data_IF_291990706309
#
_entry.id   IF_291990706309
#
_cell.length_a   1.000
_cell.length_b   1.000
_cell.length_c   1.000
_cell.angle_alpha   90.00
_cell.angle_beta   90.00
_cell.angle_gamma   90.00
#
_symmetry.space_group_name_H-M   'P 1'
#
loop_
_entity.id
_entity.type
_entity.pdbx_description
1 polymer ?
#
# COMPACT_ATOMS: atom_id res chain seq x y z
N UNK A 1 -17.62 -47.05 -7.87
CA UNK A 1 -17.91 -45.51 -7.60
C UNK A 1 -16.68 -45.17 -6.90
N UNK A 2 -15.38 -44.65 -7.65
CA UNK A 2 -13.76 -44.71 -7.71
C UNK A 2 -13.61 -42.60 -7.03
N UNK A 3 -12.89 -43.06 -5.55
CA UNK A 3 -12.80 -41.75 -5.03
C UNK A 3 -11.47 -41.17 -5.93
N UNK A 4 -11.90 -39.89 -6.11
CA UNK A 4 -10.58 -39.04 -6.09
C UNK A 4 -10.35 -37.94 -5.15
N UNK A 5 -9.11 -38.74 -4.56
CA UNK A 5 -8.07 -38.10 -3.60
C UNK A 5 -7.45 -36.73 -5.09
N UNK A 6 -7.68 -35.79 -3.78
CA UNK A 6 -7.64 -34.30 -4.18
C UNK A 6 -5.85 -34.40 -3.47
N UNK A 7 -4.81 -34.47 -4.56
CA UNK A 7 -3.66 -33.98 -3.81
C UNK A 7 -3.39 -32.07 -3.99
N UNK A 8 -2.86 -31.93 -2.83
CA UNK A 8 -2.57 -30.51 -2.51
C UNK A 8 -1.40 -30.22 -2.69
N UNK A 9 -1.24 -29.67 -4.20
CA UNK A 9 0.10 -29.12 -4.82
C UNK A 9 0.93 -27.82 -4.07
N UNK A 10 1.33 -27.34 -3.18
CA UNK A 10 2.61 -26.58 -2.41
C UNK A 10 3.32 -25.78 -3.41
N UNK A 11 3.07 -24.69 -3.69
CA UNK A 11 4.26 -23.95 -4.61
C UNK A 11 5.17 -24.12 -4.31
N UNK A 12 6.37 -24.67 -4.86
CA UNK A 12 7.65 -24.56 -5.01
C UNK A 12 8.18 -22.95 -5.08
N UNK A 13 9.00 -22.62 -4.06
CA UNK A 13 9.31 -21.25 -3.97
C UNK A 13 10.45 -20.97 -4.63
N UNK A 14 10.94 -20.93 -5.47
CA UNK A 14 12.30 -20.97 -6.08
C UNK A 14 13.10 -19.75 -5.39
N UNK A 15 13.93 -20.06 -4.56
CA UNK A 15 14.99 -18.79 -4.51
C UNK A 15 15.30 -18.31 -5.54
N UNK A 16 15.51 -16.73 -5.55
CA UNK A 16 16.20 -16.00 -6.71
C UNK A 16 17.84 -16.34 -6.99
N UNK A 17 18.06 -16.58 -7.94
CA UNK A 17 19.79 -16.43 -8.14
C UNK A 17 20.98 -15.65 -7.45
N UNK A 18 22.34 -15.91 -6.46
CA UNK A 18 22.39 -15.13 -5.88
C UNK A 18 23.63 -13.89 -6.65
N UNK A 19 23.44 -12.95 -6.20
CA UNK A 19 23.85 -12.24 -7.29
C UNK A 19 25.79 -12.44 -7.44
N UNK A 20 26.11 -12.15 -8.59
CA UNK A 20 27.68 -12.28 -8.95
C UNK A 20 28.31 -11.74 -7.87
N UNK A 21 29.38 -11.79 -7.07
CA UNK A 21 30.54 -10.83 -6.29
C UNK A 21 31.11 -10.28 -7.49
N UNK A 22 31.24 -8.93 -7.29
CA UNK A 22 31.83 -8.06 -8.35
C UNK A 22 33.54 -7.95 -7.48
N UNK A 23 34.38 -8.06 -8.79
CA UNK A 23 35.78 -8.12 -8.49
C UNK A 23 36.32 -6.93 -8.12
N UNK A 24 37.68 -6.77 -6.91
CA UNK A 24 37.88 -5.87 -6.47
C UNK A 24 38.59 -4.28 -7.21
N UNK A 25 37.91 -3.08 -6.87
CA UNK A 25 38.39 -2.36 -7.27
C UNK A 25 40.16 -1.92 -7.79
N UNK A 26 40.89 -1.88 -8.11
CA UNK A 26 42.38 -1.36 -8.19
C UNK A 26 42.68 0.12 -7.59
N UNK A 27 43.11 -0.20 -6.59
CA UNK A 27 43.69 1.53 -6.34
C UNK A 27 44.50 2.02 -7.19
N UNK A 28 44.22 3.38 -7.81
CA UNK A 28 45.06 3.92 -8.41
C UNK A 28 46.83 4.36 -7.78
N UNK A 29 48.03 3.72 -8.54
CA UNK A 29 49.23 4.27 -8.51
C UNK A 29 49.60 5.51 -8.17
N UNK A 30 49.42 6.53 -7.40
CA UNK A 30 49.86 8.06 -7.99
C UNK A 30 51.64 8.28 -8.15
N UNK A 31 52.13 8.42 -9.37
CA UNK A 31 53.18 8.89 -9.44
C UNK A 31 53.24 10.39 -10.65
N UNK A 32 53.65 11.44 -10.75
CA UNK A 32 53.43 12.89 -11.07
C UNK A 32 54.44 12.58 -12.40
N UNK A 33 54.24 13.85 -13.32
CA UNK A 33 55.00 14.19 -14.14
C UNK A 33 54.26 13.59 -15.01
N UNK A 34 53.56 14.17 -16.11
CA UNK A 34 53.97 15.20 -17.81
C UNK A 34 52.84 16.47 -18.05
N UNK A 35 53.54 17.46 -18.33
CA UNK A 35 53.07 18.70 -18.88
C UNK A 35 52.82 18.26 -20.33
N UNK A 36 51.14 18.16 -20.84
CA UNK A 36 50.83 18.16 -21.89
C UNK A 36 49.89 19.14 -22.22
N UNK A 37 49.86 20.72 -22.76
CA UNK A 37 48.83 21.61 -23.21
C UNK A 37 47.57 20.93 -24.15
N UNK A 38 46.86 20.92 -23.82
CA UNK A 38 45.20 20.68 -24.76
C UNK A 38 44.13 21.91 -24.91
N UNK A 39 44.74 22.65 -25.46
CA UNK A 39 43.09 23.88 -25.38
C UNK A 39 41.99 22.81 -26.47
N UNK A 40 41.40 22.06 -25.54
CA UNK A 40 39.78 21.69 -25.43
C UNK A 40 38.90 22.96 -25.22
N UNK A 41 38.41 23.03 -25.67
CA UNK A 41 37.18 24.03 -25.05
C UNK A 41 36.81 22.96 -23.92
N UNK A 42 36.99 23.50 -22.77
CA UNK A 42 36.12 22.88 -21.27
C UNK A 42 34.76 23.81 -21.97
N UNK A 43 33.94 22.93 -22.44
CA UNK A 43 32.75 23.11 -22.22
C UNK A 43 32.19 22.60 -20.90
N UNK A 44 32.01 23.97 -20.42
CA UNK A 44 31.99 23.64 -18.37
C UNK A 44 30.98 22.21 -18.85
N UNK A 45 31.42 21.21 -18.29
CA UNK A 45 30.41 20.39 -17.70
C UNK A 45 29.75 21.03 -16.61
N UNK A 46 29.18 21.75 -16.82
CA UNK A 46 28.45 22.83 -15.54
C UNK A 46 27.82 21.63 -14.23
N UNK A 47 28.71 21.27 -13.27
CA UNK A 47 28.92 20.37 -12.18
C UNK A 47 27.13 19.90 -12.25
N UNK A 48 26.43 19.14 -12.49
CA UNK A 48 24.89 19.05 -12.92
C UNK A 48 24.37 19.25 -11.52
N UNK A 49 23.65 19.19 -10.26
CA UNK A 49 23.38 19.50 -9.54
C UNK A 49 22.47 18.83 -9.27
N UNK A 50 22.42 17.48 -9.32
CA UNK A 50 21.02 16.38 -9.07
C UNK A 50 20.44 16.89 -8.26
N UNK A 51 18.89 16.97 -8.38
CA UNK A 51 18.09 17.35 -7.40
C UNK A 51 18.09 16.81 -5.88
N UNK A 52 18.03 17.29 -4.75
CA UNK A 52 17.74 16.63 -3.27
C UNK A 52 16.69 15.70 -3.60
N UNK A 53 16.81 14.43 -2.93
CA UNK A 53 15.68 13.26 -3.02
C UNK A 53 15.15 12.71 -1.73
N UNK A 54 14.30 13.05 -0.76
CA UNK A 54 12.96 13.55 -1.93
C UNK A 54 13.08 15.01 -1.40
N UNK A 55 12.12 15.89 -1.98
CA UNK A 55 11.53 17.21 -1.23
C UNK A 55 11.74 17.69 0.02
N UNK A 56 11.90 18.75 0.47
CA UNK A 56 12.19 19.19 1.88
C UNK A 56 11.00 19.02 2.23
N UNK A 57 9.95 19.25 1.85
CA UNK A 57 8.11 19.04 2.32
C UNK A 57 7.75 17.80 1.80
N UNK A 58 7.26 16.82 2.42
CA UNK A 58 6.82 15.65 2.04
C UNK A 58 5.27 16.05 2.64
N UNK A 59 4.54 15.84 1.22
CA UNK A 59 2.85 15.69 0.84
C UNK A 59 2.22 14.92 1.15
N UNK A 60 2.86 13.62 1.70
CA UNK A 60 2.42 12.29 2.32
C UNK A 60 2.22 12.48 3.83
N UNK A 61 1.94 13.61 4.61
CA UNK A 61 1.34 13.85 5.98
C UNK A 61 0.32 13.80 6.19
N UNK A 62 -0.78 13.62 7.38
CA UNK A 62 -1.95 13.40 7.78
C UNK A 62 -1.97 15.20 7.84
N UNK A 63 -3.49 15.49 7.48
CA UNK A 63 -3.36 16.71 8.12
C UNK A 63 -4.07 16.81 9.52
N UNK A 64 -4.20 18.26 10.11
CA UNK A 64 -4.25 18.46 11.85
C UNK A 64 -5.68 17.56 12.29
N UNK A 65 -6.61 17.43 10.81
CA UNK A 65 -7.97 16.75 11.35
C UNK A 65 -7.81 15.23 11.07
N UNK A 66 -6.58 14.36 10.93
CA UNK A 66 -6.63 13.06 10.34
C UNK A 66 -7.31 13.24 9.53
N UNK A 67 -7.19 13.98 7.94
CA UNK A 67 -7.92 13.86 6.92
C UNK A 67 -6.61 13.82 6.12
N UNK A 68 -6.30 12.88 4.74
CA UNK A 68 -5.43 12.35 3.86
C UNK A 68 -5.30 13.69 3.15
N UNK A 69 -4.07 13.92 2.89
CA UNK A 69 -3.96 14.97 2.16
C UNK A 69 -4.04 15.06 0.45
N UNK A 70 -4.31 16.37 -0.05
CA UNK A 70 -4.54 16.41 -1.32
C UNK A 70 -3.11 16.66 -1.96
N UNK A 71 -2.59 15.72 -2.93
CA UNK A 71 -0.99 15.77 -2.79
C UNK A 71 -1.10 16.50 -4.92
N UNK A 72 -1.82 15.94 -5.83
CA UNK A 72 -2.48 16.31 -6.98
C UNK A 72 -3.97 16.98 -7.15
N UNK A 73 -3.70 17.77 -8.10
CA UNK A 73 -4.95 18.59 -8.70
C UNK A 73 -5.40 17.44 -10.10
N UNK A 74 -4.41 17.13 -10.53
CA UNK A 74 -4.92 16.35 -11.73
C UNK A 74 -4.98 14.37 -11.53
N UNK A 75 -5.93 14.13 -10.46
CA UNK A 75 -5.48 12.49 -10.15
C UNK A 75 -5.74 11.73 -11.46
N UNK A 76 -5.08 10.46 -11.28
CA UNK A 76 -5.27 9.50 -12.50
C UNK A 76 -6.90 8.55 -11.80
N UNK A 77 -7.80 8.18 -12.72
CA UNK A 77 -8.69 7.63 -12.41
C UNK A 77 -8.71 6.38 -11.46
N UNK A 78 -9.56 5.94 -10.57
CA UNK A 78 -9.06 4.59 -9.28
C UNK A 78 -9.13 3.47 -9.99
N UNK A 79 -9.50 3.21 -10.99
CA UNK A 79 -9.29 1.83 -11.62
C UNK A 79 -8.13 1.99 -12.46
N UNK A 80 -7.12 3.14 -12.54
CA UNK A 80 -5.99 3.38 -13.73
C UNK A 80 -4.75 1.78 -13.26
N UNK A 81 -4.26 1.22 -13.38
CA UNK A 81 -3.21 0.32 -13.41
C UNK A 81 -2.35 1.09 -12.44
N UNK A 82 -1.49 1.83 -12.85
CA UNK A 82 -1.16 2.74 -11.42
C UNK A 82 -1.37 2.72 -10.22
N UNK A 83 -2.15 3.45 -10.46
CA UNK A 83 -2.97 3.87 -8.89
C UNK A 83 -3.02 2.11 -8.33
N UNK A 84 -3.82 0.99 -8.75
CA UNK A 84 -3.77 0.13 -8.38
C UNK A 84 -2.50 -0.30 -8.31
N UNK A 85 -1.53 -0.15 -8.22
CA UNK A 85 0.02 -0.66 -8.47
C UNK A 85 0.58 0.07 -6.69
N UNK A 86 -0.26 1.36 -6.84
CA UNK A 86 0.21 1.85 -5.14
C UNK A 86 -0.93 1.45 -4.19
N UNK A 87 -2.08 1.24 -4.87
CA UNK A 87 -3.04 1.04 -3.23
C UNK A 87 -2.35 -0.57 -3.06
N UNK A 88 -2.01 -1.59 -4.21
CA UNK A 88 -1.71 -3.18 -3.53
C UNK A 88 -0.18 -2.95 -3.01
N UNK A 89 0.70 -1.71 -3.05
CA UNK A 89 2.12 -1.85 -2.67
C UNK A 89 1.75 -1.82 -1.08
N UNK A 90 2.88 -2.98 -0.66
CA UNK A 90 3.15 -2.99 0.69
C UNK A 90 4.59 -3.12 1.26
N UNK A 91 5.38 -1.62 2.25
CA UNK A 91 6.42 -1.51 1.93
C UNK A 91 7.15 -2.48 3.29
N UNK A 92 6.18 -3.14 4.22
CA UNK A 92 6.66 -4.12 4.97
C UNK A 92 5.66 -5.34 5.37
N UNK A 93 5.87 -6.40 5.98
CA UNK A 93 5.15 -7.51 6.02
C UNK A 93 4.18 -6.83 7.28
N UNK A 94 3.18 -6.45 7.16
CA UNK A 94 2.03 -6.16 8.11
C UNK A 94 1.04 -7.30 8.54
N UNK A 95 0.97 -7.17 9.85
CA UNK A 95 -0.08 -8.01 10.36
C UNK A 95 -1.36 -7.31 11.23
N UNK A 96 -2.64 -6.93 11.02
CA UNK A 96 -3.43 -5.97 12.27
C UNK A 96 -3.53 -6.43 13.16
N UNK A 97 -3.15 -5.55 14.16
CA UNK A 97 -3.27 -6.04 15.56
C UNK A 97 -4.30 -7.14 16.45
N UNK A 98 -5.68 -7.28 15.95
CA UNK A 98 -6.63 -7.67 15.86
C UNK A 98 -6.23 -9.43 15.31
N UNK A 99 -5.42 -9.51 14.44
CA UNK A 99 -4.90 -10.55 13.81
C UNK A 99 -3.85 -11.16 14.46
N UNK A 100 -2.98 -10.46 14.57
CA UNK A 100 -1.58 -10.50 15.61
C UNK A 100 -2.31 -11.16 17.05
N UNK A 101 -2.95 -10.84 17.49
CA UNK A 101 -3.49 -11.17 19.19
C UNK A 101 -3.87 -12.88 19.01
N UNK A 102 -4.99 -12.93 17.74
CA UNK A 102 -5.36 -14.28 17.44
C UNK A 102 -4.87 -15.27 16.63
N UNK A 103 -3.90 -14.78 16.17
CA UNK A 103 -2.47 -16.03 15.44
C UNK A 103 -3.79 -16.06 14.13
N UNK A 104 -4.21 -15.10 13.41
CA UNK A 104 -5.03 -15.71 12.75
C UNK A 104 -3.96 -14.76 11.43
N UNK A 105 -4.58 -16.08 10.26
CA UNK A 105 -4.17 -15.32 8.24
C UNK A 105 -4.91 -13.78 8.21
N UNK A 106 -3.44 -12.80 8.27
CA UNK A 106 -3.33 -11.62 7.99
C UNK A 106 -3.50 -11.53 6.80
N UNK A 107 -4.15 -11.55 5.69
CA UNK A 107 -4.24 -11.14 4.14
C UNK A 107 -4.19 -9.64 3.80
N UNK A 108 -3.29 -9.37 3.22
CA UNK A 108 -3.16 -7.56 2.61
C UNK A 108 -3.66 -7.95 1.30
N UNK A 109 -4.62 -7.50 0.54
CA UNK A 109 -4.91 -7.28 -0.40
C UNK A 109 -4.92 -5.89 -1.32
N UNK A 110 -5.43 -4.79 -0.49
CA UNK A 110 -5.44 -3.62 -0.75
C UNK A 110 -5.86 -2.75 0.17
N UNK A 111 -5.30 -1.17 0.11
CA UNK A 111 -5.29 -0.15 1.46
C UNK A 111 -6.77 -0.06 1.05
N UNK A 112 -7.28 0.10 1.91
CA UNK A 112 -8.74 0.90 2.32
C UNK A 112 -9.71 0.21 2.20
N UNK A 113 -9.22 -1.94 2.19
CA UNK A 113 -10.00 -2.68 2.58
C UNK A 113 -9.53 -3.42 4.01
N UNK A 114 -10.34 -4.07 4.86
CA UNK A 114 -10.37 -5.07 5.48
C UNK A 114 -9.71 -6.08 5.61
N UNK A 115 -8.67 -6.77 6.59
CA UNK A 115 -8.32 -8.04 6.21
C UNK A 115 -9.65 -9.04 6.34
N UNK A 116 -9.68 -10.08 6.01
CA UNK A 116 -10.43 -11.20 6.07
C UNK A 116 -11.52 -11.14 7.56
N UNK A 117 -10.21 -11.75 8.43
CA UNK A 117 -10.92 -11.61 9.62
C UNK A 117 -11.55 -10.52 10.54
N UNK A 118 -11.12 -9.25 10.44
CA UNK A 118 -11.45 -8.08 11.12
C UNK A 118 -12.79 -7.84 10.13
N UNK A 119 -12.73 -8.19 8.90
CA UNK A 119 -14.24 -7.75 7.95
C UNK A 119 -14.90 -8.61 8.96
N UNK A 120 -15.04 -10.26 9.11
CA UNK A 120 -15.67 -11.33 9.94
C UNK A 120 -16.03 -10.81 11.11
N UNK A 121 -15.04 -10.39 11.78
CA UNK A 121 -15.34 -9.76 13.12
C UNK A 121 -16.45 -8.37 13.04
N UNK A 122 -16.18 -7.70 12.07
CA UNK A 122 -16.77 -6.38 12.22
C UNK A 122 -15.73 -5.44 12.66
N UNK A 123 -14.61 -5.50 12.70
CA UNK A 123 -13.95 -4.69 13.89
C UNK A 123 -13.44 -3.38 12.54
N UNK A 124 -13.73 -2.36 12.89
CA UNK A 124 -13.58 -1.09 12.12
C UNK A 124 -12.03 -0.45 11.95
N UNK A 125 -11.45 -1.25 13.17
CA UNK A 125 -10.14 -0.50 13.23
C UNK A 125 -9.09 -1.59 12.93
N UNK A 126 -9.27 -1.77 11.08
CA UNK A 126 -8.53 -2.69 10.74
C UNK A 126 -7.38 -1.57 10.44
N UNK A 127 -6.15 -2.05 10.76
CA UNK A 127 -4.75 -1.23 10.06
C UNK A 127 -4.59 -1.14 8.44
N UNK A 128 -5.14 -1.82 7.89
CA UNK A 128 -5.35 -1.80 6.05
C UNK A 128 -6.56 -0.65 6.17
N UNK A 129 -7.19 -0.26 6.81
CA UNK A 129 -8.55 0.92 6.71
C UNK A 129 -8.07 2.27 6.76
N UNK A 130 -6.71 2.50 7.71
CA UNK A 130 -6.04 3.53 8.47
C UNK A 130 -5.61 4.57 7.51
N UNK A 131 -5.77 5.65 7.09
CA UNK A 131 -5.03 6.60 6.33
C UNK A 131 -3.66 6.76 6.81
N UNK A 132 -2.65 6.86 7.80
CA UNK A 132 -1.44 6.49 8.12
C UNK A 132 -0.93 5.57 7.32
N UNK A 133 -1.59 4.11 7.36
CA UNK A 133 -0.87 2.75 6.35
C UNK A 133 -1.06 3.38 4.86
N UNK A 134 -1.75 4.03 4.64
CA UNK A 134 -1.70 4.37 3.06
C UNK A 134 -0.54 5.41 2.85
N UNK A 135 -0.56 6.27 3.51
CA UNK A 135 0.76 7.13 3.29
C UNK A 135 1.74 6.62 3.68
N UNK A 136 2.24 5.89 4.71
CA UNK A 136 3.40 5.24 5.00
C UNK A 136 3.81 4.12 3.93
N UNK A 137 2.83 3.70 3.24
CA UNK A 137 3.28 3.03 1.92
C UNK A 137 3.17 3.74 1.08
N UNK A 138 2.73 4.86 0.61
CA UNK A 138 3.10 5.84 -0.66
C UNK A 138 4.54 6.56 -0.35
N UNK A 139 4.54 7.01 1.01
CA UNK A 139 6.17 7.34 1.34
C UNK A 139 7.28 6.26 0.86
N UNK A 140 6.72 5.25 1.23
CA UNK A 140 7.99 4.15 0.68
C UNK A 140 8.09 3.86 -0.84
N UNK A 141 6.53 4.09 -1.55
CA UNK A 141 6.49 3.91 -2.61
C UNK A 141 7.76 5.12 -3.57
N UNK A 142 6.94 6.46 -3.20
CA UNK A 142 7.35 7.48 -3.84
C UNK A 142 9.06 7.49 -3.69
N UNK A 143 9.93 7.16 -2.50
CA UNK A 143 11.46 7.08 -2.38
C UNK A 143 11.99 6.44 -3.51
N UNK A 144 11.35 5.32 -3.65
CA UNK A 144 11.95 4.04 -4.47
C UNK A 144 11.72 4.64 -6.13
N UNK A 145 10.58 4.73 -6.31
CA UNK A 145 10.23 5.50 -7.39
C UNK A 145 10.84 6.37 -8.12
N UNK A 146 11.01 7.59 -7.11
CA UNK A 146 12.28 8.52 -7.45
C UNK A 146 13.60 8.46 -7.79
N UNK A 147 14.05 7.10 -6.54
CA UNK A 147 15.64 6.31 -6.90
C UNK A 147 15.78 6.62 -8.21
N UNK A 148 14.54 5.54 -8.59
CA UNK A 148 14.61 4.75 -9.82
C UNK A 148 14.41 5.79 -11.25
N UNK A 149 14.11 6.64 -11.01
CA UNK A 149 13.83 7.84 -12.08
C UNK A 149 15.20 8.35 -12.30
N UNK A 150 15.66 8.65 -11.58
CA UNK A 150 16.70 9.65 -10.89
C UNK A 150 17.73 9.02 -11.56
N UNK A 151 18.16 7.58 -10.98
CA UNK A 151 18.92 6.84 -12.19
C UNK A 151 19.35 6.58 -13.22
N UNK A 152 17.54 5.94 -13.68
CA UNK A 152 17.67 5.90 -15.04
C UNK A 152 17.58 7.16 -16.04
N UNK A 153 17.09 8.43 -15.06
CA UNK A 153 17.85 9.64 -16.13
C UNK A 153 19.30 9.64 -16.36
N UNK A 154 20.05 9.58 -15.35
CA UNK A 154 21.51 9.79 -14.94
C UNK A 154 21.98 8.73 -15.96
N UNK A 155 21.67 8.01 -16.36
CA UNK A 155 22.47 6.67 -17.00
C UNK A 155 21.81 6.87 -18.85
N UNK A 156 20.87 7.70 -19.07
CA UNK A 156 20.36 8.38 -19.81
C UNK A 156 21.37 9.57 -20.32
N UNK A 157 21.31 9.92 -19.67
CA UNK A 157 22.33 11.57 -20.04
C UNK A 157 23.74 10.55 -20.34
N UNK A 158 24.38 9.90 -19.20
CA UNK A 158 25.57 9.42 -19.54
C UNK A 158 25.92 8.63 -20.91
N UNK A 159 24.52 7.84 -21.60
CA UNK A 159 24.74 7.22 -22.47
C UNK A 159 24.88 8.17 -23.86
N UNK A 160 24.12 9.44 -24.05
CA UNK A 160 24.06 10.63 -24.63
C UNK A 160 22.48 10.41 -25.40
N UNK A 161 21.55 9.57 -24.86
CA UNK A 161 20.36 9.49 -25.61
C UNK A 161 19.04 11.15 -24.61
N UNK A 162 19.72 11.40 -23.73
CA UNK A 162 19.39 12.38 -22.86
C UNK A 162 19.96 13.50 -22.88
N UNK A 163 20.05 14.70 -23.50
CA UNK A 163 20.32 15.61 -23.10
C UNK A 163 20.34 16.72 -21.64
N UNK A 164 21.63 16.61 -21.03
CA UNK A 164 21.80 16.91 -20.06
C UNK A 164 20.61 18.03 -19.13
N UNK A 165 20.36 19.23 -20.24
CA UNK A 165 19.59 20.44 -19.70
C UNK A 165 17.96 20.21 -19.32
N UNK A 166 17.78 18.76 -20.07
CA UNK A 166 16.43 18.08 -19.97
C UNK A 166 16.03 17.26 -18.78
N UNK A 167 17.03 16.97 -18.04
CA UNK A 167 17.19 16.46 -17.04
C UNK A 167 16.26 16.41 -16.12
N UNK A 168 16.23 17.98 -15.41
CA UNK A 168 15.24 18.17 -14.69
C UNK A 168 13.44 18.02 -15.11
N UNK A 169 13.44 18.61 -16.06
CA UNK A 169 12.15 18.82 -16.78
C UNK A 169 11.44 17.36 -17.26
N UNK A 170 12.40 16.11 -17.13
CA UNK A 170 11.70 15.21 -17.23
C UNK A 170 11.72 14.21 -15.99
N UNK A 171 12.51 14.84 -14.95
CA UNK A 171 12.54 14.28 -13.50
C UNK A 171 10.93 14.57 -12.95
N UNK A 172 10.65 15.89 -13.11
CA UNK A 172 9.89 16.89 -12.83
C UNK A 172 8.50 16.17 -13.41
N UNK A 173 8.38 15.80 -14.24
CA UNK A 173 7.51 14.88 -14.92
C UNK A 173 7.02 13.91 -14.59
N UNK A 174 8.36 13.00 -14.16
CA UNK A 174 8.07 11.81 -13.66
C UNK A 174 7.38 11.86 -12.34
N UNK A 175 7.78 13.02 -11.67
CA UNK A 175 7.08 13.16 -10.15
C UNK A 175 5.55 13.53 -10.23
N UNK A 176 5.29 14.54 -11.47
CA UNK A 176 3.62 14.90 -11.25
C UNK A 176 3.21 13.90 -11.54
N UNK A 177 3.07 12.90 -12.57
CA UNK A 177 2.62 11.68 -12.81
C UNK A 177 2.42 10.72 -11.36
N UNK A 178 4.29 10.74 -10.97
CA UNK A 178 3.67 9.73 -9.36
C UNK A 178 2.72 10.49 -8.91
N UNK A 179 2.47 11.55 -8.32
CA UNK A 179 1.33 12.69 -7.36
C UNK A 179 0.14 12.33 -8.06
N UNK A 180 -0.11 12.29 -9.40
CA UNK A 180 -1.19 12.34 -10.23
C UNK A 180 -1.82 10.57 -9.86
N UNK A 181 -0.94 9.64 -10.04
CA UNK A 181 -0.91 8.13 -9.17
C UNK A 181 -1.67 8.43 -7.67
N UNK A 182 -0.85 8.99 -7.30
CA UNK A 182 -0.53 8.95 -5.27
C UNK A 182 -2.13 9.55 -5.40
N UNK A 183 -2.64 10.59 -5.77
CA UNK A 183 -3.59 11.11 -5.90
C UNK A 183 -5.04 10.42 -5.75
N UNK A 184 -5.15 9.39 -6.87
CA UNK A 184 -6.02 8.59 -7.15
C UNK A 184 -5.76 7.01 -6.46
N UNK A 185 -4.66 7.22 -5.81
CA UNK A 185 -4.62 6.37 -4.84
C UNK A 185 -5.29 6.36 -3.62
N UNK A 186 -5.27 7.74 -3.49
CA UNK A 186 -5.77 8.29 -2.03
C UNK A 186 -7.59 8.45 -2.23
N UNK A 187 -7.78 8.52 -3.19
CA UNK A 187 -9.05 8.74 -3.85
C UNK A 187 -10.11 7.38 -3.51
N UNK A 188 -9.29 6.15 -4.28
CA UNK A 188 -9.25 4.98 -3.94
C UNK A 188 -9.84 4.29 -3.00
N UNK A 189 -8.69 4.45 -1.93
CA UNK A 189 -8.75 4.19 -0.41
C UNK A 189 -9.93 4.84 0.12
N UNK A 190 -10.29 5.95 -0.24
CA UNK A 190 -11.73 6.45 0.68
C UNK A 190 -12.96 5.64 -0.43
N UNK A 191 -13.07 5.02 -1.18
CA UNK A 191 -14.03 4.58 -1.92
C UNK A 191 -14.05 3.64 -1.57
N UNK A 192 -12.80 2.60 -1.51
CA UNK A 192 -12.44 1.31 -0.68
C UNK A 192 -13.15 1.15 0.94
N UNK A 193 -12.68 2.40 1.61
CA UNK A 193 -12.43 2.19 3.45
C UNK A 193 -14.35 2.60 3.70
N UNK A 194 -14.98 3.53 2.58
CA UNK A 194 -16.51 3.39 2.81
C UNK A 194 -17.32 2.05 2.60
N UNK A 195 -16.94 1.98 1.25
CA UNK A 195 -17.49 0.66 0.66
C UNK A 195 -17.44 -0.56 1.80
N UNK A 196 -16.02 -1.26 2.31
CA UNK A 196 -15.54 -2.11 3.63
C UNK A 196 -16.57 -1.54 4.61
N UNK A 197 -16.76 -0.31 4.95
CA UNK A 197 -17.36 0.21 6.18
C UNK A 197 -19.09 -0.26 5.52
N UNK A 198 -19.18 -0.02 4.78
CA UNK A 198 -21.18 -0.03 4.72
C UNK A 198 -21.59 -1.63 4.06
N UNK A 199 -20.70 -1.94 3.57
CA UNK A 199 -20.85 -3.63 3.10
C UNK A 199 -20.70 -4.51 4.11
N UNK A 200 -19.30 -4.40 5.35
CA UNK A 200 -19.21 -5.02 5.83
C UNK A 200 -20.07 -4.93 7.16
N UNK A 201 -20.25 -3.32 7.88
CA UNK A 201 -20.72 -3.27 8.72
C UNK A 201 -22.64 -3.13 8.79
N UNK A 202 -23.26 -2.85 7.44
CA UNK A 202 -24.89 -2.88 7.19
C UNK A 202 -24.67 -3.73 6.55
N UNK A 203 -24.10 -5.15 5.73
CA UNK A 203 -24.38 -6.19 5.39
C UNK A 203 -24.71 -7.17 7.17
N UNK A 204 -23.53 -7.10 8.08
CA UNK A 204 -23.85 -7.62 9.20
C UNK A 204 -24.71 -7.18 9.87
N UNK A 205 -25.26 -6.53 9.89
CA UNK A 205 -26.67 -5.79 10.55
C UNK A 205 -27.39 -6.07 10.19
N UNK A 206 -27.71 -6.04 8.51
CA UNK A 206 -28.78 -6.80 7.49
C UNK A 206 -29.41 -8.17 8.02
N UNK A 207 -28.31 -8.92 7.81
CA UNK A 207 -28.21 -10.03 8.36
C UNK A 207 -28.66 -10.63 9.84
N UNK A 208 -28.25 -9.69 10.46
CA UNK A 208 -28.70 -9.57 12.47
C UNK A 208 -30.03 -9.31 11.85
N UNK A 209 -30.44 -8.37 11.76
CA UNK A 209 -32.12 -7.89 11.33
C UNK A 209 -32.97 -8.79 10.92
N UNK A 210 -32.13 -9.65 9.82
CA UNK A 210 -33.42 -10.67 8.88
C UNK A 210 -33.01 -12.16 9.55
N UNK A 211 -32.31 -12.21 10.54
CA UNK A 211 -32.61 -13.61 11.16
C UNK A 211 -33.43 -13.60 12.04
N UNK A 212 -34.47 -14.67 11.90
CA UNK A 212 -34.78 -14.68 13.28
C UNK A 212 -35.03 -16.28 13.87
N UNK A 213 -33.87 -16.95 13.58
CA UNK A 213 -33.20 -17.71 13.97
C UNK A 213 -32.55 -17.43 15.23
N UNK A 214 -33.15 -17.99 16.51
CA UNK A 214 -32.44 -17.83 17.54
C UNK A 214 -31.02 -18.71 18.05
N UNK A 215 -31.20 -19.65 17.64
CA UNK A 215 -29.80 -20.56 17.28
C UNK A 215 -28.38 -19.73 16.61
N UNK A 216 -29.39 -19.41 15.35
CA UNK A 216 -27.99 -18.65 14.73
C UNK A 216 -27.50 -17.63 15.49
N UNK A 217 -28.31 -16.85 16.13
CA UNK A 217 -28.20 -15.88 16.33
C UNK A 217 -27.23 -16.19 17.82
N UNK A 218 -27.43 -16.68 18.78
CA UNK A 218 -26.41 -17.47 20.06
C UNK A 218 -25.49 -17.69 19.30
N UNK A 219 -25.22 -18.66 18.51
CA UNK A 219 -24.08 -19.67 17.80
C UNK A 219 -23.23 -17.92 17.06
N UNK A 220 -23.94 -16.80 16.58
CA UNK A 220 -23.32 -15.86 16.31
C UNK A 220 -22.78 -15.19 17.53
N UNK A 221 -23.13 -15.09 18.39
CA UNK A 221 -22.61 -14.57 19.62
C UNK A 221 -21.35 -15.17 20.21
N UNK A 222 -22.24 -16.07 20.33
CA UNK A 222 -20.95 -17.15 21.12
C UNK A 222 -19.16 -17.25 20.25
N UNK A 223 -19.04 -17.02 18.86
CA UNK A 223 -18.30 -17.01 18.30
C UNK A 223 -17.63 -15.44 18.28
N UNK A 224 -18.31 -14.40 18.71
CA UNK A 224 -17.75 -12.88 18.76
C UNK A 224 -17.83 -12.53 19.98
N UNK A 225 -17.50 -13.52 21.18
CA UNK A 225 -17.75 -13.06 22.75
C UNK A 225 -16.43 -12.50 23.00
N UNK A 226 -15.20 -12.14 22.01
CA UNK A 226 -14.35 -11.39 22.52
C UNK A 226 -13.60 -10.08 21.03
N UNK A 227 -14.21 -9.86 20.60
CA UNK A 227 -13.56 -9.73 19.30
C UNK A 227 -14.67 -8.88 18.51
N UNK A 228 -15.79 -9.11 18.83
CA UNK A 228 -16.56 -8.50 17.36
C UNK A 228 -17.11 -6.68 17.78
N UNK A 229 -17.41 -6.19 16.96
CA UNK A 229 -17.77 -4.99 17.10
C UNK A 229 -18.93 -4.50 18.27
N UNK A 230 -18.99 -3.92 19.35
CA UNK A 230 -19.65 -3.80 20.16
C UNK A 230 -20.95 -3.11 19.72
N UNK A 231 -21.05 -2.85 18.62
CA UNK A 231 -22.78 -2.05 17.91
C UNK A 231 -23.06 -3.45 16.94
N UNK A 232 -22.01 -4.10 16.44
CA UNK A 232 -23.31 -5.53 15.70
C UNK A 232 -23.08 -6.57 17.25
N UNK A 233 -22.47 -6.36 17.90
CA UNK A 233 -23.11 -7.64 19.28
C UNK A 233 -24.77 -6.83 20.12
N UNK A 234 -24.32 -5.34 19.94
CA UNK A 234 -25.84 -5.14 20.42
C UNK A 234 -26.91 -5.20 20.01
N UNK A 235 -26.76 -5.31 18.61
CA UNK A 235 -27.76 -5.60 17.58
C UNK A 235 -28.03 -7.03 18.00
N UNK A 236 -27.45 -7.36 17.46
CA UNK A 236 -27.32 -9.47 17.45
C UNK A 236 -28.29 -9.73 19.29
N UNK A 237 -27.89 -9.10 20.02
CA UNK A 237 -28.54 -9.24 21.13
C UNK A 237 -30.06 -8.65 21.38
N UNK A 238 -30.07 -7.36 20.78
CA UNK A 238 -31.46 -6.86 21.01
C UNK A 238 -32.68 -8.09 20.26
N UNK A 239 -31.80 -8.43 18.92
CA UNK A 239 -32.63 -9.29 17.79
C UNK A 239 -33.07 -10.42 18.92
N UNK A 240 -31.80 -11.03 19.64
CA UNK A 240 -32.68 -12.02 20.41
C UNK A 240 -33.43 -12.45 21.35
N UNK A 241 -33.42 -10.67 21.70
CA UNK A 241 -34.16 -10.68 22.53
C UNK A 241 -35.65 -10.49 22.54
N UNK A 242 -35.70 -9.67 20.87
CA UNK A 242 -36.92 -9.16 20.29
C UNK A 242 -37.61 -10.84 19.81
N UNK A 243 -36.81 -11.85 19.27
CA UNK A 243 -37.18 -13.10 18.76
C UNK A 243 -37.63 -13.68 20.04
N UNK A 244 -37.11 -14.11 21.22
CA UNK A 244 -37.86 -14.73 22.26
C UNK A 244 -38.57 -14.33 23.06
N UNK A 245 -38.89 -12.88 23.12
CA UNK A 245 -40.02 -11.97 23.75
C UNK A 245 -41.48 -12.34 22.62
N UNK A 246 -41.26 -12.34 20.91
CA UNK A 246 -42.21 -13.02 20.40
C UNK A 246 -42.59 -14.37 20.30
N UNK A 247 -41.52 -15.13 20.96
CA UNK A 247 -42.34 -16.48 21.48
C UNK A 247 -42.96 -16.77 22.19
N UNK A 248 -43.14 -16.02 22.81
CA UNK A 248 -44.10 -15.90 24.79
C UNK A 248 -45.46 -14.98 24.23
N UNK A 249 -45.40 -14.45 23.44
CA UNK A 249 -46.64 -13.69 23.22
C UNK A 249 -47.75 -13.85 22.27
#
# INVERSE_FOLDING_TARGET
>A
MSSIKSESILPLYISPPAAPSLPPVPLPSTSPDSTASTNGSADSYAAFVYPIVPPPDDPFVLLHDGTLPRVSRNPLPPNHERVETLTKYRARVYKCANCAEGALCCRFDEAGKSCGPCAARGVPDCCFTEPGFLLDNLVARRDRYFNYERVTLANAVHAGSLHPSRFNIEYERAGAFFYSAAQGAINRFLMNSSTTKDLVYGGISDIMSSSDDPTFIIQFLSFSHDKMHPRISLLAVERLHAVLTSCIS
#
